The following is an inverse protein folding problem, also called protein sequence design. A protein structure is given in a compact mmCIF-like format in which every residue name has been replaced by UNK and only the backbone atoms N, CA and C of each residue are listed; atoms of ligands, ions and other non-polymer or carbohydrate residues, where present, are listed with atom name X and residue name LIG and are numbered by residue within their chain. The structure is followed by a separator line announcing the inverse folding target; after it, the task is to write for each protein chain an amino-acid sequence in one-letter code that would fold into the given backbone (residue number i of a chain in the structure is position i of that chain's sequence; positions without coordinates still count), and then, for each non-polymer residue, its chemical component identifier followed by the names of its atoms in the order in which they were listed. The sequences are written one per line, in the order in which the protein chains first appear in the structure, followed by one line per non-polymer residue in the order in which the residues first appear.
data_IF_898101860152
#
_entry.id   IF_898101860152
#
_cell.length_a   1.000
_cell.length_b   1.000
_cell.length_c   1.000
_cell.angle_alpha   90.00
_cell.angle_beta   90.00
_cell.angle_gamma   90.00
#
_symmetry.space_group_name_H-M   'P 1'
#
loop_
_entity.id
_entity.type
_entity.pdbx_description
1 polymer ?
#
# COMPACT_ATOMS: atom_id res chain seq x y z
N UNK A 1 6.46 -6.24 -2.04
CA UNK A 1 6.30 -5.84 -3.16
C UNK A 1 5.98 -6.06 -4.24
N UNK A 2 6.70 -6.96 -5.27
CA UNK A 2 6.22 -7.15 -6.73
C UNK A 2 5.09 -8.09 -6.80
N UNK A 3 4.51 -8.85 -5.73
CA UNK A 3 3.23 -9.33 -5.43
C UNK A 3 1.87 -7.95 -5.01
N UNK A 4 2.21 -7.45 -4.29
CA UNK A 4 1.48 -6.94 -4.29
C UNK A 4 0.74 -5.38 -5.37
N UNK A 5 2.12 -5.06 -6.20
CA UNK A 5 1.69 -4.81 -7.39
C UNK A 5 0.91 -5.17 -8.39
N UNK A 6 1.11 -6.48 -8.65
CA UNK A 6 0.05 -7.20 -9.08
C UNK A 6 -0.92 -7.56 -8.69
N UNK A 7 -1.41 -7.49 -7.52
CA UNK A 7 -2.24 -7.79 -7.00
C UNK A 7 -3.52 -6.65 -7.00
N UNK A 8 -2.84 -5.57 -7.06
CA UNK A 8 -3.25 -4.03 -7.00
C UNK A 8 -3.67 -3.77 -8.91
N UNK A 9 -3.01 -4.30 -9.55
CA UNK A 9 -3.13 -3.93 -10.81
C UNK A 9 -4.12 -5.00 -11.48
N UNK A 10 -4.66 -6.09 -10.64
CA UNK A 10 -5.45 -6.83 -11.43
C UNK A 10 -7.26 -6.06 -10.53
N UNK A 11 -7.03 -5.78 -9.17
CA UNK A 11 -7.66 -5.05 -8.29
C UNK A 11 -8.32 -3.40 -8.48
N UNK A 12 -7.13 -3.01 -9.18
CA UNK A 12 -7.59 -1.50 -9.81
C UNK A 12 -8.08 -0.48 -8.80
N UNK A 13 -8.53 0.69 -9.26
CA UNK A 13 -8.25 1.61 -9.26
C UNK A 13 -9.87 1.84 -7.78
N UNK A 14 -10.70 0.39 -7.75
CA UNK A 14 -11.58 0.56 -7.09
C UNK A 14 -11.19 0.23 -5.41
N UNK A 15 -10.29 -0.14 -5.23
CA UNK A 15 -9.38 -0.12 -3.92
C UNK A 15 -8.79 0.74 -3.25
N UNK A 16 -8.75 1.24 -2.08
CA UNK A 16 -8.26 2.50 -1.82
C UNK A 16 -6.42 2.05 -1.48
N UNK A 17 -6.36 0.36 -1.14
CA UNK A 17 -4.96 0.04 -1.06
C UNK A 17 -4.45 -0.12 -2.26
N UNK A 18 -5.21 -0.29 -3.44
CA UNK A 18 -4.49 -0.64 -4.96
C UNK A 18 -4.47 0.37 -5.52
N UNK A 19 -5.38 1.70 -4.85
CA UNK A 19 -4.60 2.85 -5.70
C UNK A 19 -3.66 3.85 -5.27
N UNK A 20 -3.59 3.38 -3.88
CA UNK A 20 -2.25 3.57 -3.11
C UNK A 20 -1.37 3.41 -3.90
N UNK A 21 -0.57 1.72 -3.83
CA UNK A 21 0.16 1.22 -4.74
C UNK A 21 0.42 1.39 -5.77
N UNK A 22 -0.36 1.71 -6.58
CA UNK A 22 -0.24 2.11 -7.91
C UNK A 22 0.18 3.36 -8.25
N UNK A 23 -0.17 4.27 -7.28
CA UNK A 23 0.07 5.60 -6.90
C UNK A 23 1.90 6.02 -6.85
N UNK A 24 1.94 5.13 -5.64
CA UNK A 24 3.18 4.59 -5.03
C UNK A 24 4.66 4.21 -6.34
N UNK A 25 3.84 3.40 -7.28
CA UNK A 25 4.96 2.56 -8.39
C UNK A 25 4.55 3.58 -9.60
N UNK A 26 3.98 4.72 -9.92
CA UNK A 26 4.00 5.35 -10.83
C UNK A 26 4.35 6.85 -10.14
N UNK A 27 4.31 7.05 -9.07
CA UNK A 27 5.25 8.27 -8.64
C UNK A 27 6.84 7.47 -8.31
N UNK A 28 7.01 6.93 -7.76
CA UNK A 28 8.75 5.96 -7.96
C UNK A 28 9.07 6.28 -9.34
N UNK A 29 8.66 5.76 -10.46
CA UNK A 29 9.10 5.93 -11.64
C UNK A 29 9.48 7.25 -12.04
N UNK A 30 8.55 8.04 -11.76
CA UNK A 30 8.65 9.58 -11.94
C UNK A 30 9.91 10.55 -11.15
N UNK A 31 9.85 9.90 -9.80
CA UNK A 31 10.72 10.56 -8.47
C UNK A 31 12.46 10.47 -9.56
N UNK A 32 12.67 8.93 -9.69
CA UNK A 32 13.82 8.49 -10.52
C UNK A 32 13.65 9.11 -11.68
N UNK A 33 13.20 9.70 -12.59
CA UNK A 33 12.98 10.65 -13.92
C UNK A 33 13.06 11.88 -13.56
N UNK A 34 12.51 12.66 -12.44
CA UNK A 34 13.00 13.93 -12.43
C UNK A 34 14.55 13.96 -11.38
N UNK A 35 14.79 12.94 -10.54
CA UNK A 35 16.21 13.25 -10.39
C UNK A 35 17.10 13.11 -11.43
N UNK A 36 16.63 12.42 -12.19
CA UNK A 36 18.11 12.23 -13.53
C UNK A 36 18.04 13.29 -14.72
N UNK A 37 17.19 14.35 -14.12
CA UNK A 37 16.59 15.63 -15.14
C UNK A 37 16.68 17.04 -14.30
N UNK A 38 17.85 17.10 -13.29
CA UNK A 38 17.96 18.08 -12.16
C UNK A 38 19.47 18.37 -12.10
N UNK A 39 20.00 18.97 -13.30
CA UNK A 39 20.58 19.87 -13.35
C UNK A 39 19.52 20.84 -13.71
N UNK A 40 20.30 21.94 -12.57
CA UNK A 40 19.92 23.85 -12.47
C UNK A 40 18.35 24.08 -12.74
N UNK A 41 17.60 24.24 -11.18
CA UNK A 41 17.22 25.25 -11.07
C UNK A 41 16.86 25.58 -9.81
N UNK A 42 16.74 26.59 -9.10
CA UNK A 42 16.53 27.25 -7.90
C UNK A 42 14.90 27.41 -8.73
N UNK A 43 14.10 26.98 -7.64
CA UNK A 43 12.81 27.49 -7.75
C UNK A 43 12.15 26.80 -6.03
N UNK A 44 12.11 28.39 -5.53
CA UNK A 44 11.49 28.53 -4.38
C UNK A 44 9.64 27.62 -4.46
N UNK A 45 9.68 26.37 -3.50
CA UNK A 45 8.57 25.90 -2.83
C UNK A 45 8.41 26.00 -1.14
N UNK A 46 8.42 27.14 -0.39
CA UNK A 46 7.70 27.09 0.57
C UNK A 46 6.32 26.34 0.53
N UNK A 47 5.89 25.40 1.34
CA UNK A 47 5.33 24.93 2.04
C UNK A 47 5.22 23.78 3.57
N UNK A 48 5.48 24.76 4.62
CA UNK A 48 5.64 24.41 6.14
C UNK A 48 4.25 24.25 6.38
N UNK A 49 3.67 23.05 6.11
CA UNK A 49 1.99 22.74 7.00
C UNK A 49 2.91 21.89 8.15
N UNK A 50 3.15 22.52 9.01
CA UNK A 50 3.33 22.23 10.81
C UNK A 50 1.99 21.51 11.12
N UNK A 51 1.23 20.39 10.71
CA UNK A 51 -0.28 19.94 11.39
C UNK A 51 0.46 19.18 12.55
N UNK A 52 0.05 20.04 13.26
CA UNK A 52 -0.36 19.64 15.18
C UNK A 52 -0.93 18.92 15.04
N UNK A 53 -0.73 17.62 15.51
CA UNK A 53 -1.59 16.21 15.81
C UNK A 53 -1.86 16.69 17.24
N UNK A 54 -3.01 16.57 17.63
CA UNK A 54 -3.45 16.55 19.13
C UNK A 54 -3.01 15.45 19.80
N UNK A 55 -2.50 14.65 20.62
CA UNK A 55 -1.93 14.25 21.40
C UNK A 55 -3.24 13.35 21.93
N UNK A 56 -4.13 12.44 21.57
CA UNK A 56 -5.37 11.49 21.96
C UNK A 56 -4.93 10.69 23.26
N UNK A 57 -5.15 10.76 24.26
CA UNK A 57 -4.95 9.69 25.52
C UNK A 57 -5.01 8.55 24.95
N UNK A 58 -3.63 7.87 25.53
CA UNK A 58 -3.67 6.55 24.84
C UNK A 58 -4.96 5.47 25.90
N UNK A 59 -5.98 4.84 24.94
CA UNK A 59 -6.97 3.88 25.24
C UNK A 59 -6.29 2.61 24.81
N UNK A 60 -5.81 2.06 25.47
CA UNK A 60 -5.38 0.43 25.47
C UNK A 60 -5.95 -0.39 24.19
N UNK A 61 -7.21 0.07 23.66
CA UNK A 61 -7.86 -0.50 22.09
C UNK A 61 -7.42 -0.19 20.56
N UNK A 62 -6.42 1.45 21.07
CA UNK A 62 -6.11 1.90 19.60
C UNK A 62 -4.47 1.18 19.26
N UNK A 63 -3.97 -0.41 20.06
CA UNK A 63 -3.06 -0.69 19.41
C UNK A 63 -3.07 -1.61 18.17
N UNK A 64 -4.38 -2.17 18.03
CA UNK A 64 -4.60 -3.06 17.06
C UNK A 64 -4.53 -2.48 15.51
N UNK A 65 -4.98 -1.32 15.27
CA UNK A 65 -5.91 -0.75 14.81
C UNK A 65 -5.05 0.23 13.84
N UNK A 66 -3.61 0.73 14.79
CA UNK A 66 -2.48 0.84 14.36
C UNK A 66 -1.59 0.15 13.74
N UNK A 67 -1.85 -1.31 14.17
CA UNK A 67 -1.12 -2.12 13.34
C UNK A 67 -1.35 -2.14 11.99
N UNK A 68 -2.47 -2.54 12.31
CA UNK A 68 -3.30 -2.55 10.74
C UNK A 68 -2.92 -1.65 9.78
N UNK A 69 -2.97 0.10 10.03
CA UNK A 69 -2.22 0.89 9.04
C UNK A 69 -1.47 0.28 8.40
N UNK A 70 -0.34 0.00 9.32
CA UNK A 70 1.10 -0.40 8.77
C UNK A 70 1.27 -1.37 7.96
N UNK A 71 -0.07 -2.17 7.82
CA UNK A 71 0.10 -3.62 7.14
C UNK A 71 -0.72 -3.80 5.62
N UNK A 72 -1.64 -2.85 6.33
CA UNK A 72 -2.79 -2.46 4.72
C UNK A 72 -1.92 -1.50 3.63
N UNK A 73 -1.76 -1.96 2.55
CA UNK A 73 -1.09 -1.26 1.73
C UNK A 73 -1.61 0.48 1.73
N UNK A 74 -1.40 1.53 2.08
CA UNK A 74 -1.61 2.67 2.30
C UNK A 74 -3.08 3.13 3.16
N UNK A 75 -2.80 2.02 4.06
CA UNK A 75 -3.74 1.83 5.64
C UNK A 75 -3.29 3.36 6.49
N UNK A 76 -1.74 4.20 6.57
CA UNK A 76 -1.74 5.42 7.27
C UNK A 76 -2.59 6.16 7.41
N UNK A 77 -3.31 6.40 5.93
CA UNK A 77 -4.44 7.78 5.83
C UNK A 77 -5.87 7.44 5.84
N UNK A 78 -6.05 6.19 6.03
CA UNK A 78 -7.51 5.90 6.48
C UNK A 78 -8.64 5.73 7.13
N UNK A 79 -9.89 5.60 7.36
CA UNK A 79 -10.84 5.91 8.61
C UNK A 79 -10.83 4.73 9.02
N UNK A 80 -11.27 4.56 10.38
CA UNK A 80 -11.10 2.73 10.61
C UNK A 80 -12.28 2.13 10.03
N UNK A 81 -13.05 1.99 9.43
CA UNK A 81 -14.40 1.48 9.11
C UNK A 81 -13.67 1.17 7.13
N UNK A 82 -13.16 1.87 6.78
CA UNK A 82 -12.65 1.76 5.54
C UNK A 82 -11.46 0.88 5.85
N UNK A 83 -10.47 0.83 6.60
CA UNK A 83 -9.76 0.32 6.75
C UNK A 83 -9.78 -1.12 7.15
N UNK A 84 -11.30 -1.18 8.23
CA UNK A 84 -11.35 -2.32 7.95
C UNK A 84 -11.37 -3.60 6.66
N UNK A 85 -12.79 -2.84 5.99
CA UNK A 85 -13.35 -3.29 4.97
C UNK A 85 -12.04 -3.62 3.64
N UNK A 86 -11.20 -2.16 3.48
CA UNK A 86 -9.67 -2.92 2.61
C UNK A 86 -9.06 -3.91 3.60
N UNK A 87 -8.70 -4.24 4.92
CA UNK A 87 -8.23 -5.52 5.14
C UNK A 87 -8.92 -6.56 4.91
N UNK A 88 -10.42 -6.53 4.64
CA UNK A 88 -11.33 -7.82 4.33
C UNK A 88 -10.43 -8.20 3.14
N UNK A 89 -10.84 -7.12 1.83
CA UNK A 89 -10.26 -7.58 0.70
C UNK A 89 -8.95 -7.52 0.38
N UNK A 90 -8.11 -7.19 1.21
CA UNK A 90 -6.48 -7.58 1.33
C UNK A 90 -6.11 -8.41 1.58
N UNK A 91 -6.95 -9.25 2.71
CA UNK A 91 -7.03 -10.91 3.16
C UNK A 91 -6.96 -11.53 1.91
N UNK A 92 -8.40 -11.58 1.06
CA UNK A 92 -9.22 -12.00 -0.19
C UNK A 92 -7.90 -12.37 -0.70
N UNK A 93 -7.47 -11.14 -1.06
CA UNK A 93 -5.93 -11.49 -2.35
C UNK A 93 -4.99 -12.25 -2.04
N UNK A 94 -4.43 -11.75 -1.01
CA UNK A 94 -3.24 -12.52 -0.19
C UNK A 94 -4.04 -14.29 0.13
N UNK A 95 -4.86 -14.75 0.27
CA UNK A 95 -5.14 -16.25 0.35
C UNK A 95 -5.18 -16.36 -0.94
N UNK A 96 -5.78 -16.03 -2.06
CA UNK A 96 -6.27 -16.34 -3.51
C UNK A 96 -4.62 -16.42 -4.40
N UNK A 97 -3.77 -15.41 -3.99
CA UNK A 97 -2.39 -15.16 -4.31
C UNK A 97 -1.57 -16.82 -3.50
N UNK A 98 -1.60 -17.11 -2.30
CA UNK A 98 -0.81 -17.99 -2.00
C UNK A 98 -1.88 -19.34 -2.11
N UNK A 99 -3.38 -19.51 -2.51
CA UNK A 99 -3.60 -20.87 -3.34
C UNK A 99 -2.93 -20.79 -4.74
N UNK A 100 -2.92 -20.08 -5.21
CA UNK A 100 -1.97 -20.08 -6.65
C UNK A 100 -0.69 -20.66 -6.57
N UNK A 101 0.09 -19.95 -5.33
CA UNK A 101 1.51 -20.40 -5.73
C UNK A 101 1.37 -22.09 -5.13
N UNK A 102 0.53 -22.44 -4.13
CA UNK A 102 0.74 -23.81 -3.50
C UNK A 102 0.21 -24.84 -4.91
N UNK A 103 -0.98 -24.58 -5.82
CA UNK A 103 -1.36 -25.00 -6.79
C UNK A 103 -0.47 -25.20 -7.93
N UNK A 104 0.51 -24.35 -8.35
CA UNK A 104 1.93 -24.22 -8.52
C UNK A 104 2.88 -25.09 -8.45
N UNK A 105 3.16 -25.06 -6.92
CA UNK A 105 3.93 -26.19 -5.90
C UNK A 105 3.85 -27.37 -6.44
N UNK A 106 2.22 -27.76 -6.02
CA UNK A 106 1.82 -29.31 -6.23
C UNK A 106 1.81 -29.58 -7.31
N UNK A 107 1.60 -28.49 -8.67
CA UNK A 107 1.48 -29.14 -10.17
C UNK A 107 3.48 -29.18 -10.45
N UNK A 108 4.28 -28.68 -10.16
CA UNK A 108 5.70 -29.07 -10.52
C UNK A 108 6.27 -30.44 -9.75
N UNK A 109 4.94 -31.05 -8.81
CA UNK A 109 5.56 -32.35 -8.58
C UNK A 109 5.17 -33.28 -9.26
N UNK A 110 4.22 -33.09 -9.85
CA UNK A 110 3.18 -34.02 -11.00
C UNK A 110 4.44 -34.36 -12.14
N UNK A 111 5.25 -33.88 -12.80
CA UNK A 111 5.73 -33.78 -13.70
C UNK A 111 7.78 -34.72 -13.37
N UNK A 112 7.41 -36.07 -12.99
CA UNK A 112 8.44 -37.30 -12.97
C UNK A 112 8.03 -38.45 -13.35
#
# INVERSE_FOLDING_TARGET
MVADASMASVVGYKRAWSRAMLWKIRNQSRRHGLLAKKSNSHANRLRKSKVVKPKIAKTENFDQASELRKLVPGGEAMEYSNLLEETAHYIKCLTTQVGIFDELVKGEIVDI
#
